data_IF_281681776092
#
_entry.id   IF_281681776092
#
_cell.length_a   1.000
_cell.length_b   1.000
_cell.length_c   1.000
_cell.angle_alpha   90.00
_cell.angle_beta   90.00
_cell.angle_gamma   90.00
#
_symmetry.space_group_name_H-M   'P 1'
#
loop_
_entity.id
_entity.type
_entity.pdbx_description
1 polymer ?
#
# COMPACT_ATOMS: atom_id res chain seq x y z
N UNK A 1 4.57 -6.85 9.88
CA UNK A 1 4.57 -5.58 10.86
C UNK A 1 2.78 -4.82 10.02
N UNK A 2 2.93 -4.43 9.04
CA UNK A 2 1.52 -3.50 8.67
C UNK A 2 0.32 -4.06 8.91
N UNK A 3 0.31 -5.34 8.40
CA UNK A 3 -1.16 -6.51 8.05
C UNK A 3 -1.77 -6.25 9.77
N UNK A 4 -0.82 -6.59 10.61
CA UNK A 4 -1.23 -7.06 12.08
C UNK A 4 -1.52 -5.57 12.70
N UNK A 5 -0.71 -4.49 12.41
CA UNK A 5 -0.96 -2.76 13.07
C UNK A 5 -2.76 -2.77 12.25
N UNK A 6 -2.74 -2.97 10.61
CA UNK A 6 -4.33 -2.44 10.87
C UNK A 6 -5.40 -3.52 10.87
N UNK A 7 -4.80 -4.70 11.58
CA UNK A 7 -5.80 -5.79 12.01
C UNK A 7 -6.03 -5.41 13.24
N UNK A 8 -5.48 -4.98 14.12
CA UNK A 8 -5.27 -4.22 15.42
C UNK A 8 -6.34 -3.21 15.41
N UNK A 9 -5.52 -2.29 14.78
CA UNK A 9 -6.74 -1.15 14.44
C UNK A 9 -8.02 -1.85 14.15
N UNK A 10 -8.55 -2.14 13.54
CA UNK A 10 -9.82 -3.07 12.74
C UNK A 10 -10.40 -3.45 14.52
N UNK A 11 -9.65 -4.04 15.62
CA UNK A 11 -9.84 -5.13 16.54
C UNK A 11 -10.43 -6.65 16.14
N UNK A 12 -9.36 -6.57 15.03
CA UNK A 12 -9.46 -7.90 14.25
C UNK A 12 -8.54 -8.57 14.87
N UNK A 13 -8.93 -10.14 15.31
CA UNK A 13 -8.22 -11.30 15.37
C UNK A 13 -7.55 -11.66 14.44
N UNK A 14 -6.52 -12.05 13.56
CA UNK A 14 -5.92 -12.67 12.77
C UNK A 14 -4.94 -13.75 13.31
N UNK A 15 -5.02 -15.17 12.28
CA UNK A 15 -4.25 -16.08 12.78
C UNK A 15 -2.77 -15.80 12.40
N UNK A 16 -1.46 -16.06 12.77
CA UNK A 16 -0.14 -16.23 11.56
C UNK A 16 -0.39 -16.71 10.33
N UNK A 17 -0.90 -17.86 10.20
CA UNK A 17 -1.50 -18.24 9.07
C UNK A 17 -2.13 -17.39 7.86
N UNK A 18 -3.05 -16.68 8.72
CA UNK A 18 -4.20 -15.79 7.79
C UNK A 18 -3.12 -14.76 7.70
N UNK A 19 -2.32 -14.40 8.02
CA UNK A 19 -1.28 -13.25 7.92
C UNK A 19 0.22 -13.40 6.98
N UNK A 20 0.14 -14.53 7.06
CA UNK A 20 1.27 -15.36 6.62
C UNK A 20 0.39 -15.36 4.72
N UNK A 21 -0.76 -16.01 4.88
CA UNK A 21 -1.35 -16.15 3.65
C UNK A 21 -2.11 -14.39 2.74
N UNK A 22 -1.87 -13.56 3.68
CA UNK A 22 -2.63 -12.43 3.31
C UNK A 22 -1.10 -11.70 2.21
N UNK A 23 0.06 -12.14 3.19
CA UNK A 23 1.38 -11.20 2.50
C UNK A 23 1.73 -11.75 1.18
N UNK A 24 1.82 -13.18 1.03
CA UNK A 24 1.48 -13.97 -0.05
C UNK A 24 0.94 -14.09 -1.26
N UNK A 25 -0.46 -13.49 -0.79
CA UNK A 25 -1.23 -13.24 -1.67
C UNK A 25 -1.35 -11.73 -2.49
N UNK A 26 -0.67 -11.01 -1.61
CA UNK A 26 -0.26 -9.27 -1.88
C UNK A 26 1.11 -9.42 -2.96
N UNK A 27 2.30 -10.47 -2.22
CA UNK A 27 2.98 -10.71 -3.35
C UNK A 27 2.69 -11.29 -4.77
N UNK A 28 1.71 -11.54 -5.03
CA UNK A 28 1.51 -12.92 -5.96
C UNK A 28 0.42 -11.83 -6.90
N UNK A 29 -0.23 -11.20 -6.26
CA UNK A 29 -0.91 -9.36 -6.67
C UNK A 29 0.03 -8.47 -7.34
N UNK A 30 1.39 -8.32 -6.85
CA UNK A 30 2.52 -7.51 -7.44
C UNK A 30 3.00 -7.84 -8.37
N UNK A 31 2.67 -8.95 -9.46
CA UNK A 31 2.91 -9.43 -10.56
C UNK A 31 2.17 -9.42 -11.63
N UNK A 32 0.88 -9.70 -11.09
CA UNK A 32 -0.38 -9.21 -12.05
C UNK A 32 -0.26 -8.18 -12.94
N UNK A 33 -1.05 -8.17 -14.16
CA UNK A 33 -1.11 -7.19 -14.77
C UNK A 33 -2.68 -6.07 -14.24
N UNK A 34 -2.06 -5.11 -13.43
CA UNK A 34 -2.90 -4.26 -12.55
C UNK A 34 -3.34 -3.07 -13.17
N UNK A 35 -4.48 -2.38 -12.64
CA UNK A 35 -4.87 -0.93 -12.57
C UNK A 35 -3.27 -0.16 -11.72
N UNK A 36 -3.52 1.54 -12.23
CA UNK A 36 -2.59 2.48 -11.71
C UNK A 36 -2.89 1.81 -10.00
N UNK A 37 -1.74 1.52 -8.99
CA UNK A 37 -1.71 1.20 -7.82
C UNK A 37 -2.67 0.16 -7.57
N UNK A 38 -2.71 -0.95 -8.41
CA UNK A 38 -3.28 -2.25 -7.80
C UNK A 38 -4.47 -2.18 -7.26
N UNK A 39 -5.29 -1.12 -7.47
CA UNK A 39 -6.93 -1.05 -7.36
C UNK A 39 -7.91 -2.12 -8.00
N UNK A 40 -7.82 -2.53 -7.27
CA UNK A 40 -9.13 -4.03 -6.85
C UNK A 40 -8.26 -5.34 -7.14
N UNK A 41 -7.18 -5.23 -7.41
CA UNK A 41 -6.37 -6.97 -7.62
C UNK A 41 -5.81 -7.06 -6.35
N UNK A 42 -5.79 -5.94 -5.47
CA UNK A 42 -4.89 -5.93 -4.11
C UNK A 42 -6.04 -6.42 -3.31
N UNK A 43 -6.83 -5.46 -3.33
CA UNK A 43 -7.85 -5.84 -2.50
C UNK A 43 -8.74 -7.52 -2.70
N UNK A 44 -9.01 -7.81 -3.92
CA UNK A 44 -9.53 -9.31 -4.02
C UNK A 44 -7.92 -10.04 -3.44
N UNK A 45 -7.15 -9.83 -3.57
CA UNK A 45 -6.18 -10.77 -3.14
C UNK A 45 -6.03 -10.82 -1.82
N UNK A 46 -6.07 -9.86 -0.87
CA UNK A 46 -6.42 -9.66 0.41
C UNK A 46 -7.44 -10.36 1.38
N UNK A 47 -8.88 -10.50 0.24
CA UNK A 47 -10.25 -10.56 0.76
C UNK A 47 -10.40 -11.76 0.48
N UNK A 48 -9.66 -13.16 -0.60
CA UNK A 48 -9.30 -14.07 -0.67
C UNK A 48 -8.59 -14.71 0.27
N UNK A 49 -7.51 -14.35 0.38
CA UNK A 49 -6.27 -14.74 1.38
C UNK A 49 -7.31 -14.62 3.30
N UNK A 50 -8.26 -13.68 3.28
CA UNK A 50 -9.07 -13.55 4.79
C UNK A 50 -10.78 -14.57 4.38
N UNK A 51 -10.66 -15.03 3.06
CA UNK A 51 -11.94 -16.02 2.94
C UNK A 51 -11.84 -17.08 4.15
N UNK A 52 -12.82 -16.98 5.03
CA UNK A 52 -13.31 -17.76 5.75
C UNK A 52 -12.61 -17.21 7.40
N UNK A 53 -11.59 -16.36 7.59
CA UNK A 53 -10.85 -15.81 8.80
C UNK A 53 -11.91 -14.61 8.90
N UNK A 54 -12.48 -13.77 8.05
CA UNK A 54 -13.46 -12.72 8.28
C UNK A 54 -14.76 -12.36 7.78
N UNK A 55 -15.65 -12.15 8.51
CA UNK A 55 -16.82 -11.92 7.90
C UNK A 55 -16.36 -10.64 6.47
N UNK A 56 -17.73 -10.79 5.88
CA UNK A 56 -17.48 -9.87 4.77
C UNK A 56 -17.11 -8.71 4.56
N UNK A 57 -17.72 -8.21 5.39
CA UNK A 57 -17.61 -6.40 6.37
C UNK A 57 -16.45 -6.43 6.67
N UNK A 58 -15.72 -7.21 7.38
CA UNK A 58 -14.64 -6.91 8.39
C UNK A 58 -13.62 -7.56 7.15
N UNK A 59 -13.68 -7.97 6.49
CA UNK A 59 -12.50 -8.34 5.08
C UNK A 59 -12.72 -6.57 4.00
N UNK A 60 -13.76 -6.42 3.93
CA UNK A 60 -14.12 -4.94 2.95
C UNK A 60 -13.71 -4.21 3.35
N UNK A 61 -13.73 -3.84 4.91
CA UNK A 61 -12.88 -2.92 6.02
C UNK A 61 -11.05 -2.77 6.09
N UNK A 62 -10.99 -3.94 6.18
CA UNK A 62 -9.27 -4.26 6.45
C UNK A 62 -8.61 -4.02 5.03
N UNK A 63 -9.11 -4.93 3.58
CA UNK A 63 -8.29 -4.76 2.14
C UNK A 63 -8.00 -3.03 2.36
N UNK A 64 -8.62 -2.45 2.19
CA UNK A 64 -9.21 -0.93 1.36
C UNK A 64 -7.91 -0.23 2.42
N UNK A 65 -8.04 -0.57 4.18
CA UNK A 65 -7.06 0.17 5.08
C UNK A 65 -5.79 -0.49 4.77
N UNK A 66 -5.33 -1.78 4.36
CA UNK A 66 -4.09 -1.82 4.36
C UNK A 66 -3.83 -1.87 3.50
N UNK A 67 -4.45 -1.74 2.22
CA UNK A 67 -3.51 -0.95 0.37
C UNK A 67 -3.34 0.35 0.84
N UNK A 68 -4.37 0.76 1.10
CA UNK A 68 -4.24 2.57 1.85
C UNK A 68 -2.60 2.55 2.35
N UNK A 69 -2.52 2.11 3.66
CA UNK A 69 -1.14 2.04 4.40
C UNK A 69 0.25 1.79 3.44
N UNK A 70 0.10 0.64 2.81
CA UNK A 70 1.01 0.81 1.76
C UNK A 70 1.33 1.69 0.84
N UNK A 71 0.08 2.44 0.05
CA UNK A 71 0.31 3.50 -0.58
C UNK A 71 0.49 4.92 0.10
N UNK A 72 -0.10 5.37 0.81
CA UNK A 72 -0.28 6.52 1.10
C UNK A 72 1.35 7.26 1.65
N UNK A 73 1.77 6.08 2.41
CA UNK A 73 3.33 6.91 2.96
C UNK A 73 4.01 7.33 1.79
N UNK A 74 3.87 6.43 0.20
CA UNK A 74 4.85 6.74 -0.59
C UNK A 74 4.16 8.00 -1.40
N UNK A 75 3.29 8.55 -1.60
CA UNK A 75 2.92 9.73 -2.04
C UNK A 75 3.48 11.00 -1.87
N UNK A 76 3.71 11.15 -0.61
CA UNK A 76 4.45 12.76 0.54
C UNK A 76 6.11 12.36 -0.12
N UNK A 77 6.79 10.82 -0.02
CA UNK A 77 7.74 10.66 -0.41
C UNK A 77 8.13 10.92 -1.85
N UNK A 78 7.39 10.65 -2.61
CA UNK A 78 7.35 10.72 -4.17
C UNK A 78 7.69 12.46 -4.36
N UNK A 79 6.69 13.06 -3.78
CA UNK A 79 6.44 14.32 -3.98
C UNK A 79 7.60 15.80 -3.28
N UNK A 80 8.15 15.11 -2.28
CA UNK A 80 9.43 15.44 -1.95
C UNK A 80 10.71 15.42 -2.67
N UNK A 81 10.71 14.37 -3.76
CA UNK A 81 11.72 13.94 -4.27
C UNK A 81 11.48 14.91 -5.52
N UNK A 82 10.42 14.56 -6.46
CA UNK A 82 10.18 15.69 -7.29
C UNK A 82 10.37 17.22 -6.62
N UNK A 83 10.22 17.62 -5.39
CA UNK A 83 10.48 19.23 -4.86
C UNK A 83 11.95 19.51 -4.97
N UNK A 84 12.82 18.42 -4.40
CA UNK A 84 14.07 18.60 -4.43
C UNK A 84 14.56 18.82 -5.51
N UNK A 85 14.37 18.34 -6.43
CA UNK A 85 14.97 17.88 -7.99
C UNK A 85 14.17 19.32 -9.23
N UNK A 86 13.38 19.69 -8.31
CA UNK A 86 12.91 21.56 -9.38
C UNK A 86 13.38 22.67 -8.83
N UNK A 87 14.56 22.14 -7.75
CA UNK A 87 15.26 23.24 -7.21
C UNK A 87 17.04 22.99 -7.95
N UNK A 88 16.87 23.13 -9.36
CA UNK A 88 18.20 23.53 -10.05
C UNK A 88 18.61 24.63 -10.21
N UNK A 89 18.98 24.94 -9.33
CA UNK A 89 20.86 26.60 -9.52
C UNK A 89 19.91 27.14 -10.96
N UNK A 90 19.29 28.04 -10.21
CA UNK A 90 19.09 29.52 -10.83
C UNK A 90 20.37 30.54 -10.62
N UNK A 91 21.49 29.77 -11.10
CA UNK A 91 22.51 30.57 -10.08
C UNK A 91 23.82 30.57 -11.01
N UNK A 92 23.41 30.27 -12.40
CA UNK A 92 24.68 30.15 -13.11
C UNK A 92 25.08 31.25 -14.75
N UNK A 93 23.53 31.90 -14.98
CA UNK A 93 23.20 32.40 -16.10
C UNK A 93 23.73 34.26 -16.35
N UNK A 94 24.01 34.29 -15.03
CA UNK A 94 24.19 36.20 -14.94
C UNK A 94 25.71 36.72 -14.69
N UNK A 95 26.57 35.83 -14.74
CA UNK A 95 28.01 36.14 -14.44
C UNK A 95 29.04 35.86 -15.80
N UNK A 96 28.04 36.12 -16.21
CA UNK A 96 29.45 36.18 -18.08
C UNK A 96 28.07 37.08 -19.04
N UNK A 97 28.34 38.58 -18.89
CA UNK A 97 29.19 39.08 -19.99
C UNK A 97 28.19 38.79 -21.37
#
# INVERSE_FOLDING_TARGET
MGAVAVARALDLRLSAAVLVLILLSVEVSNILPTLPGQLGTFEAAVLGATAGALGQAEGLAFAPAFHARQILPRIPLGMITMLGNTFPRDRSEQDSR
#
